data_IF_117209842008
#
_entry.id   IF_117209842008
#
_cell.length_a   1.000
_cell.length_b   1.000
_cell.length_c   1.000
_cell.angle_alpha   90.00
_cell.angle_beta   90.00
_cell.angle_gamma   90.00
#
_symmetry.space_group_name_H-M   'P 1'
#
loop_
_entity.id
_entity.type
_entity.pdbx_description
1 polymer ?
#
# COMPACT_ATOMS: atom_id res chain seq x y z
N UNK A 1 4.73 10.57 -8.98
CA UNK A 1 4.31 10.12 -7.21
C UNK A 1 4.47 11.29 -6.07
N UNK A 2 3.66 12.15 -5.95
CA UNK A 2 4.01 13.33 -5.00
C UNK A 2 4.65 12.80 -3.17
N UNK A 3 5.39 13.53 -2.66
CA UNK A 3 5.68 13.42 -0.84
C UNK A 3 5.44 14.59 -0.04
N UNK A 4 4.82 13.85 0.89
CA UNK A 4 4.34 14.23 2.25
C UNK A 4 4.34 13.83 3.42
N UNK A 5 4.49 14.74 4.02
CA UNK A 5 5.08 14.67 5.27
C UNK A 5 3.99 14.77 6.54
N UNK A 6 3.45 13.85 7.52
CA UNK A 6 2.20 14.35 8.24
C UNK A 6 2.90 14.50 9.69
N UNK A 7 2.59 15.46 10.53
CA UNK A 7 3.58 15.79 11.48
C UNK A 7 2.22 15.44 13.07
N UNK A 8 2.09 14.08 13.62
CA UNK A 8 1.12 13.55 14.38
C UNK A 8 1.89 14.29 15.43
N UNK A 9 0.77 14.83 16.50
CA UNK A 9 1.07 15.50 17.47
C UNK A 9 -0.25 15.43 18.53
N UNK A 10 -0.34 15.26 19.94
CA UNK A 10 -0.57 15.12 21.09
C UNK A 10 -1.51 13.79 21.21
N UNK A 11 -2.66 13.98 21.13
CA UNK A 11 -3.38 12.77 21.31
C UNK A 11 -4.02 11.61 20.05
N UNK A 12 -3.95 10.38 19.49
CA UNK A 12 -4.33 9.62 18.75
C UNK A 12 -5.26 8.64 18.94
N UNK A 13 -6.39 9.62 18.81
CA UNK A 13 -8.26 9.54 19.21
C UNK A 13 -8.59 9.80 18.35
N UNK A 14 -10.37 9.28 18.55
CA UNK A 14 -11.14 9.37 17.43
C UNK A 14 -11.13 11.24 16.86
N UNK A 15 -11.04 12.32 17.74
CA UNK A 15 -10.85 13.66 16.83
C UNK A 15 -9.67 13.69 16.17
N UNK A 16 -8.10 13.22 16.05
CA UNK A 16 -7.01 13.23 15.11
C UNK A 16 -7.30 12.48 14.54
N UNK A 17 -7.80 10.74 14.23
CA UNK A 17 -7.69 10.06 13.90
C UNK A 17 -8.94 10.43 12.61
N UNK A 18 -10.33 11.25 12.64
CA UNK A 18 -11.26 11.41 11.51
C UNK A 18 -10.41 12.59 10.90
N UNK A 19 -9.86 13.53 11.90
CA UNK A 19 -9.24 14.68 11.28
C UNK A 19 -7.95 14.57 10.07
N UNK A 20 -7.27 13.30 10.60
CA UNK A 20 -6.59 12.53 9.50
C UNK A 20 -6.80 11.88 8.31
N UNK A 21 -7.72 10.96 8.97
CA UNK A 21 -8.31 10.61 7.77
C UNK A 21 -9.36 11.33 6.60
N UNK A 22 -10.01 12.33 7.16
CA UNK A 22 -10.92 13.33 5.91
C UNK A 22 -9.52 14.23 5.21
N UNK A 23 -8.50 14.25 5.21
CA UNK A 23 -7.87 15.07 5.06
C UNK A 23 -6.89 14.55 3.59
N UNK A 24 -6.69 13.09 4.58
CA UNK A 24 -6.19 12.19 3.75
C UNK A 24 -6.45 11.19 2.60
N UNK A 25 -7.95 10.79 2.64
CA UNK A 25 -9.00 10.89 1.86
C UNK A 25 -8.97 11.93 1.07
N UNK A 26 -9.02 13.16 0.93
CA UNK A 26 -8.70 14.32 0.13
C UNK A 26 -7.99 14.61 -0.70
N UNK A 27 -6.46 14.07 -0.07
CA UNK A 27 -5.14 14.20 -1.09
C UNK A 27 -5.05 13.12 -1.73
N UNK A 28 -5.49 12.09 -1.44
CA UNK A 28 -5.04 10.24 -1.78
C UNK A 28 -6.07 10.19 -3.24
N UNK A 29 -7.41 11.02 -2.97
CA UNK A 29 -8.24 10.69 -4.10
C UNK A 29 -7.96 11.30 -5.36
N UNK A 30 -6.89 11.64 -5.78
CA UNK A 30 -6.32 12.45 -6.80
C UNK A 30 -5.23 11.43 -7.19
N UNK A 31 -4.23 11.44 -6.75
CA UNK A 31 -2.58 10.98 -6.62
C UNK A 31 -2.36 10.19 -5.93
N UNK A 32 -1.54 9.37 -6.27
CA UNK A 32 -0.27 8.48 -5.24
C UNK A 32 0.68 9.23 -4.95
N UNK A 33 0.55 9.29 -3.32
CA UNK A 33 1.63 9.71 -2.48
C UNK A 33 2.82 8.43 -1.90
N UNK A 34 3.78 9.30 -1.00
CA UNK A 34 4.66 8.62 -0.18
C UNK A 34 4.60 9.58 0.84
N UNK A 35 3.88 8.44 2.22
CA UNK A 35 3.76 9.80 3.17
C UNK A 35 4.55 9.23 4.32
N UNK A 36 5.31 10.00 5.05
CA UNK A 36 6.05 9.92 6.29
C UNK A 36 4.72 10.11 6.99
N UNK A 37 4.54 9.68 8.18
CA UNK A 37 4.09 9.93 9.79
C UNK A 37 5.38 10.03 10.54
N UNK A 38 5.44 11.31 11.02
CA UNK A 38 6.13 11.92 11.87
C UNK A 38 5.55 11.48 13.37
N UNK A 39 5.74 11.04 14.36
CA UNK A 39 4.82 10.15 16.20
C UNK A 39 5.45 11.33 16.46
N UNK A 40 7.08 11.88 16.80
CA UNK A 40 7.45 12.40 17.78
C UNK A 40 6.50 13.39 18.69
N UNK A 41 5.35 13.70 18.35
CA UNK A 41 4.62 14.71 19.23
C UNK A 41 3.41 14.02 19.31
N UNK A 42 3.37 12.53 19.52
CA UNK A 42 2.12 12.03 20.41
C UNK A 42 2.74 11.70 21.72
N UNK A 43 2.02 12.19 22.64
CA UNK A 43 1.42 12.02 24.07
C UNK A 43 0.94 11.38 24.61
N UNK A 44 -0.24 10.34 23.46
CA UNK A 44 -1.23 9.61 24.37
C UNK A 44 -2.32 8.69 22.55
N UNK A 45 -2.29 7.66 23.08
CA UNK A 45 -3.29 7.55 21.99
C UNK A 45 -4.51 6.37 22.47
N UNK A 46 -5.27 6.06 21.80
CA UNK A 46 -6.74 4.99 22.14
C UNK A 46 -7.01 4.19 20.76
N UNK A 47 -7.44 3.03 21.07
CA UNK A 47 -7.72 2.22 19.88
C UNK A 47 -8.16 2.45 18.66
N UNK A 48 -9.06 3.58 18.77
CA UNK A 48 -9.91 3.92 18.14
C UNK A 48 -9.21 5.17 17.05
N UNK A 49 -8.31 5.86 17.65
CA UNK A 49 -7.33 6.98 16.84
C UNK A 49 -6.67 5.93 15.78
N UNK A 50 -6.12 4.70 16.67
CA UNK A 50 -5.28 3.61 15.66
C UNK A 50 -5.99 2.85 15.00
N UNK A 51 -7.43 2.53 14.89
CA UNK A 51 -7.78 1.92 13.42
C UNK A 51 -8.50 2.76 12.92
N UNK A 52 -8.66 4.45 12.97
CA UNK A 52 -9.04 5.00 11.97
C UNK A 52 -7.60 5.51 11.20
N UNK A 53 -6.83 5.58 11.48
CA UNK A 53 -5.21 5.38 10.55
C UNK A 53 -4.88 4.49 9.85
N UNK A 54 -5.16 3.19 10.35
CA UNK A 54 -5.34 1.72 10.09
C UNK A 54 -6.19 1.95 8.69
N UNK A 55 -7.22 2.45 8.70
CA UNK A 55 -8.60 2.24 7.46
C UNK A 55 -7.98 3.15 6.72
N UNK A 56 -7.35 4.24 7.04
CA UNK A 56 -7.08 5.53 6.37
C UNK A 56 -6.03 4.82 5.15
N UNK A 57 -5.20 4.22 5.64
CA UNK A 57 -3.73 3.85 5.08
C UNK A 57 -4.08 2.27 3.94
N UNK A 58 -5.07 1.38 4.80
CA UNK A 58 -5.73 0.49 3.86
C UNK A 58 -6.74 0.63 3.00
N UNK A 59 -7.24 1.55 3.11
CA UNK A 59 -8.35 2.40 1.65
C UNK A 59 -7.24 2.76 0.36
N UNK A 60 -5.71 3.17 0.61
CA UNK A 60 -5.03 3.68 -0.32
C UNK A 60 -3.83 2.85 -0.60
N UNK A 61 -4.17 1.63 -0.81
CA UNK A 61 -2.99 0.57 -1.24
C UNK A 61 -2.08 0.54 -2.31
N UNK A 62 -2.34 2.20 -3.23
CA UNK A 62 -1.34 2.75 -4.19
C UNK A 62 -0.35 3.19 -3.59
N UNK A 63 -0.43 4.35 -2.55
CA UNK A 63 -0.10 5.27 -1.50
C UNK A 63 1.28 4.40 -0.69
N UNK A 64 2.16 4.84 -0.44
CA UNK A 64 3.39 4.17 0.44
C UNK A 64 3.69 4.70 1.72
N UNK A 65 3.46 4.22 2.65
CA UNK A 65 3.49 5.22 3.85
C UNK A 65 4.51 4.43 4.87
N UNK A 66 5.14 5.10 5.45
CA UNK A 66 6.58 4.83 7.06
C UNK A 66 6.17 6.05 8.19
N UNK A 67 6.13 5.70 9.42
CA UNK A 67 6.86 5.80 10.63
C UNK A 67 7.72 6.76 11.02
N UNK A 68 8.19 7.76 11.49
CA UNK A 68 9.19 7.83 12.28
C UNK A 68 9.18 8.44 14.15
N UNK A 69 9.77 7.98 15.23
CA UNK A 69 9.46 8.28 16.35
C UNK A 69 8.49 7.66 17.48
N UNK A 70 8.00 6.78 16.61
CA UNK A 70 6.74 6.23 17.29
C UNK A 70 7.19 6.20 18.77
N UNK A 71 6.27 6.26 19.81
CA UNK A 71 6.68 6.27 21.36
C UNK A 71 6.94 4.39 21.32
N UNK A 72 7.89 4.63 22.43
CA UNK A 72 8.35 3.12 22.97
C UNK A 72 6.40 2.32 23.47
N UNK A 73 6.02 2.98 24.25
CA UNK A 73 4.75 2.34 24.82
C UNK A 73 3.97 2.08 23.78
N UNK A 74 4.01 2.76 22.18
CA UNK A 74 2.79 2.84 21.53
C UNK A 74 3.31 1.27 20.22
N UNK A 75 4.42 0.86 20.27
CA UNK A 75 4.84 0.09 19.39
C UNK A 75 4.21 -1.43 19.54
N UNK A 76 3.82 -1.82 20.56
CA UNK A 76 2.96 -3.10 21.23
C UNK A 76 1.85 -3.20 20.40
N UNK A 77 0.66 -1.86 20.75
CA UNK A 77 -0.42 -1.47 20.42
C UNK A 77 -0.28 -1.59 18.54
N UNK A 78 0.50 -1.02 18.39
CA UNK A 78 0.76 -0.60 16.67
C UNK A 78 1.22 -2.23 15.88
N UNK A 79 1.80 -3.08 16.81
CA UNK A 79 1.92 -4.51 15.82
C UNK A 79 0.49 -5.12 16.39
N UNK A 80 0.00 -5.03 17.30
CA UNK A 80 -1.34 -6.02 17.72
C UNK A 80 -2.38 -5.96 16.60
N UNK A 81 -2.56 -4.33 16.27
CA UNK A 81 -3.29 -4.17 14.90
C UNK A 81 -2.97 -4.26 13.67
N UNK A 82 -1.57 -4.64 13.66
CA UNK A 82 -0.78 -4.92 12.07
C UNK A 82 -0.34 -3.80 11.61
N UNK A 83 -0.26 -2.81 12.25
CA UNK A 83 0.20 -1.56 11.45
C UNK A 83 1.45 -1.69 11.25
N UNK A 84 2.71 -2.13 11.63
CA UNK A 84 3.90 -2.47 11.45
C UNK A 84 3.75 -3.15 10.33
N UNK A 85 2.82 -3.61 9.32
CA UNK A 85 3.18 -4.66 8.18
C UNK A 85 2.87 -3.38 6.94
N UNK A 86 1.64 -2.56 7.39
CA UNK A 86 1.20 -1.64 6.26
C UNK A 86 1.76 0.07 6.74
N UNK A 87 2.14 -0.17 8.00
CA UNK A 87 3.16 1.40 8.05
C UNK A 87 4.56 0.83 8.77
N UNK A 88 5.33 0.45 8.04
CA UNK A 88 7.19 0.26 8.71
C UNK A 88 7.22 1.49 9.50
N UNK A 89 7.91 1.18 11.02
CA UNK A 89 8.06 2.51 11.66
C UNK A 89 9.96 1.98 11.41
N UNK A 90 10.58 3.39 12.11
CA UNK A 90 11.90 3.49 12.06
C UNK A 90 12.26 4.76 13.30
N UNK A 91 13.18 4.87 13.51
CA UNK A 91 14.26 5.51 14.46
C UNK A 91 14.22 6.70 14.07
N UNK A 92 14.69 7.36 12.91
CA UNK A 92 14.57 8.29 12.24
C UNK A 92 13.99 8.95 11.39
N UNK A 93 14.12 9.98 10.78
CA UNK A 93 13.19 10.83 9.53
C UNK A 93 14.14 10.19 8.58
N UNK A 94 14.95 10.20 8.66
CA UNK A 94 16.23 9.81 7.25
C UNK A 94 15.82 8.47 6.99
N UNK A 95 15.47 7.23 7.65
CA UNK A 95 15.33 5.97 7.52
C UNK A 95 13.91 6.17 7.31
N UNK A 96 13.35 6.50 7.75
CA UNK A 96 11.69 6.71 7.19
C UNK A 96 11.68 6.67 6.12
N UNK A 97 13.00 8.05 5.47
CA UNK A 97 12.54 8.50 4.08
C UNK A 97 13.23 7.66 3.06
N UNK A 98 14.51 7.52 3.54
CA UNK A 98 15.16 6.24 2.87
C UNK A 98 13.67 5.09 2.29
N UNK A 99 13.12 4.27 3.20
CA UNK A 99 12.20 3.59 3.37
C UNK A 99 11.25 3.82 2.29
N UNK A 100 10.61 4.73 2.36
CA UNK A 100 9.79 5.59 1.01
C UNK A 100 10.23 6.02 -0.45
N UNK A 101 11.44 6.90 -0.34
CA UNK A 101 12.22 6.33 -1.57
C UNK A 101 12.82 5.36 -2.17
N UNK A 102 13.02 4.41 -1.50
CA UNK A 102 13.38 3.08 -2.09
C UNK A 102 11.94 2.77 -2.84
N UNK A 103 12.40 3.27 -4.08
CA UNK A 103 11.80 1.63 -5.19
C UNK A 103 12.31 1.18 -5.55
N UNK A 104 11.52 -0.17 -4.35
CA UNK A 104 11.34 -1.29 -4.83
C UNK A 104 10.61 -1.37 -6.22
N UNK A 105 11.67 -1.23 -7.58
CA UNK A 105 11.08 -2.14 -8.96
C UNK A 105 10.21 -3.35 -7.99
N UNK A 106 9.01 -3.11 -8.08
CA UNK A 106 7.81 -4.04 -7.93
C UNK A 106 9.06 -5.49 -8.95
N UNK A 107 9.39 -6.39 -8.57
CA UNK A 107 10.01 -7.33 -8.96
C UNK A 107 8.96 -7.68 -10.04
N UNK A 108 8.96 -7.51 -11.01
CA UNK A 108 7.83 -8.38 -11.85
C UNK A 108 8.04 -10.06 -11.79
N UNK A 109 7.41 -10.53 -10.65
CA UNK A 109 7.75 -12.27 -10.44
C UNK A 109 7.45 -12.50 -11.53
N UNK A 110 8.38 -13.23 -12.13
CA UNK A 110 8.60 -14.13 -13.33
C UNK A 110 7.39 -15.17 -12.85
N UNK A 111 6.20 -15.96 -13.68
CA UNK A 111 5.13 -16.37 -12.87
C UNK A 111 5.25 -16.93 -14.66
N UNK A 112 5.04 -18.57 -14.34
CA UNK A 112 3.94 -19.35 -14.97
C UNK A 112 2.42 -19.28 -15.18
N UNK A 113 1.96 -19.03 -16.13
CA UNK A 113 0.10 -19.04 -16.24
C UNK A 113 -0.11 -19.88 -17.82
N UNK A 114 -1.44 -21.14 -17.27
CA UNK A 114 -1.48 -21.80 -18.57
C UNK A 114 -1.98 -20.98 -19.67
N UNK A 115 -1.87 -21.18 -20.64
CA UNK A 115 -2.83 -20.27 -21.76
C UNK A 115 -4.59 -20.87 -22.13
N UNK A 116 -5.63 -20.09 -21.72
CA UNK A 116 -6.82 -20.91 -21.32
C UNK A 116 -7.44 -21.85 -22.60
N UNK A 117 -6.95 -20.92 -23.68
CA UNK A 117 -7.64 -22.03 -24.94
C UNK A 117 -6.73 -22.85 -25.43
N UNK A 118 -5.28 -23.72 -25.64
CA UNK A 118 -4.33 -24.34 -26.04
C UNK A 118 -3.37 -24.98 -24.84
N UNK A 119 -3.54 -24.71 -23.14
CA UNK A 119 -2.77 -24.99 -22.18
C UNK A 119 -1.52 -25.21 -22.16
N UNK A 120 -1.00 -24.42 -23.27
CA UNK A 120 0.86 -23.76 -23.06
C UNK A 120 1.28 -23.17 -21.86
N UNK A 121 2.08 -23.29 -21.04
CA UNK A 121 2.50 -22.82 -20.00
C UNK A 121 3.26 -21.47 -20.97
N UNK A 122 3.05 -20.22 -20.61
CA UNK A 122 3.21 -19.35 -20.38
C UNK A 122 4.45 -17.95 -19.65
N UNK A 123 5.74 -17.83 -19.83
CA UNK A 123 6.08 -17.50 -18.72
C UNK A 123 5.17 -15.65 -18.92
N UNK A 124 5.23 -14.99 -17.51
CA UNK A 124 4.49 -13.63 -17.77
C UNK A 124 4.99 -12.81 -16.87
N UNK A 125 5.05 -11.92 -16.91
CA UNK A 125 5.44 -10.64 -15.80
C UNK A 125 4.89 -9.74 -15.56
N UNK A 126 4.01 -9.92 -14.38
CA UNK A 126 2.56 -9.32 -13.70
C UNK A 126 1.72 -9.69 -14.57
N UNK A 127 0.48 -8.42 -13.91
CA UNK A 127 -0.75 -8.79 -14.40
C UNK A 127 -0.62 -7.70 -15.74
N UNK A 128 -1.56 -8.07 -16.87
CA UNK A 128 -2.04 -7.82 -17.70
C UNK A 128 -2.03 -8.34 -19.14
N UNK A 129 -2.50 -7.23 -20.15
CA UNK A 129 -2.89 -8.26 -21.78
C UNK A 129 -1.80 -9.15 -22.15
N UNK A 130 -1.80 -10.31 -22.16
CA UNK A 130 -0.78 -11.22 -22.68
C UNK A 130 -1.39 -12.23 -24.20
N UNK A 131 -0.68 -12.41 -25.04
CA UNK A 131 -1.10 -12.81 -26.30
C UNK A 131 0.28 -14.12 -25.99
N UNK A 132 -1.12 -15.69 -26.33
CA UNK A 132 -0.16 -17.02 -26.47
C UNK A 132 0.52 -16.50 -28.15
N UNK A 133 1.74 -17.37 -27.60
CA UNK A 133 2.40 -17.56 -29.05
C UNK A 133 2.18 -18.75 -29.98
N UNK A 134 1.36 -19.41 -28.85
CA UNK A 134 0.80 -20.70 -29.94
C UNK A 134 -0.31 -20.89 -30.33
N UNK A 135 -1.62 -20.12 -29.66
CA UNK A 135 -2.65 -19.90 -30.64
C UNK A 135 -3.10 -18.76 -30.81
N UNK A 136 -2.12 -17.55 -30.76
CA UNK A 136 -2.61 -16.18 -30.68
C UNK A 136 -3.73 -15.78 -30.06
N UNK A 137 -4.10 -16.06 -29.03
CA UNK A 137 -5.09 -16.20 -28.29
C UNK A 137 -4.64 -15.11 -27.50
N UNK A 138 -5.36 -13.67 -27.00
CA UNK A 138 -5.15 -12.74 -26.08
C UNK A 138 -6.17 -12.78 -24.51
N UNK A 139 -5.72 -12.63 -23.93
CA UNK A 139 -6.05 -12.99 -22.60
C UNK A 139 -5.71 -11.86 -21.40
N UNK A 140 -6.05 -11.43 -20.24
CA UNK A 140 -6.09 -10.58 -19.40
C UNK A 140 -5.19 -11.51 -17.98
N UNK A 141 -4.32 -11.23 -17.49
CA UNK A 141 -3.36 -12.34 -16.45
C UNK A 141 -3.48 -10.82 -14.98
N UNK A 142 -4.68 -11.23 -14.33
CA UNK A 142 -4.82 -10.64 -12.92
C UNK A 142 -3.73 -10.58 -12.06
N UNK A 143 -3.90 -9.49 -10.95
CA UNK A 143 -2.69 -10.01 -9.87
C UNK A 143 -2.64 -10.96 -9.35
N UNK A 144 -3.55 -11.85 -8.96
CA UNK A 144 -3.43 -13.62 -8.62
C UNK A 144 -3.15 -14.23 -9.33
N UNK A 145 -2.72 -13.85 -10.40
CA UNK A 145 -1.95 -15.19 -11.58
C UNK A 145 -3.51 -15.52 -12.02
N UNK A 146 -4.33 -15.50 -12.20
CA UNK A 146 -5.51 -15.60 -12.91
C UNK A 146 -6.09 -15.24 -14.22
N UNK A 147 -6.78 -15.62 -15.23
CA UNK A 147 -6.40 -15.68 -16.87
C UNK A 147 -8.33 -15.20 -16.64
N UNK A 148 -8.74 -13.98 -16.82
CA UNK A 148 -9.93 -13.60 -17.52
C UNK A 148 -9.94 -13.48 -19.16
N UNK A 149 -10.86 -14.46 -19.30
CA UNK A 149 -11.34 -13.98 -20.71
C UNK A 149 -11.86 -12.79 -21.26
N UNK A 150 -11.46 -12.50 -22.11
CA UNK A 150 -12.33 -11.36 -23.24
C UNK A 150 -13.60 -11.91 -24.03
N UNK A 151 -14.36 -11.35 -23.60
CA UNK A 151 -16.10 -11.20 -25.22
C UNK A 151 -15.48 -9.87 -25.68
N UNK A 152 -15.60 -10.26 -27.14
CA UNK A 152 -16.06 -9.04 -28.13
C UNK A 152 -17.40 -8.46 -27.57
N UNK A 153 -17.53 -7.08 -27.58
CA UNK A 153 -19.05 -6.74 -27.58
C UNK A 153 -19.07 -6.54 -29.19
N UNK A 154 -19.51 -7.29 -29.75
CA UNK A 154 -19.91 -7.40 -31.35
C UNK A 154 -19.31 -6.32 -31.90
#
# INVERSE_FOLDING_TARGET
>A
MKELIVNLQGKLDSVLGTSFQEKIEQVLSSEIHRILLDAGGLTAWDQEGLILLKNSVTNHPQSKFSVCFLPTALVEDWKKLGLDVLIPFFSTREEAKAFLLQDKKKEIEEGMVACPICFRFLRVKGQGNYRCPACSHIFYLTSDYRTATFEKLF
#
